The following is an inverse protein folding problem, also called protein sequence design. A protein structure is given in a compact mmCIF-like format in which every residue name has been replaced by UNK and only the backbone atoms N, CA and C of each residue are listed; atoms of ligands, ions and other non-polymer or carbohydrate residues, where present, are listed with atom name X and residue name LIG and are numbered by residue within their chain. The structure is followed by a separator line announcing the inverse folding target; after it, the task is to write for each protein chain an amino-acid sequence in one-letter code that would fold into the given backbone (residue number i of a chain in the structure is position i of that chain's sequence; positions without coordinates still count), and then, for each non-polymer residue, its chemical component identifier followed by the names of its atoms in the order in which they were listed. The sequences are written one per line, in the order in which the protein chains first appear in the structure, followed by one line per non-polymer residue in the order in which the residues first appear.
data_IF_530234507709
#
_entry.id   IF_530234507709
#
_cell.length_a   1.000
_cell.length_b   1.000
_cell.length_c   1.000
_cell.angle_alpha   90.00
_cell.angle_beta   90.00
_cell.angle_gamma   90.00
#
_symmetry.space_group_name_H-M   'P 1'
#
loop_
_entity.id
_entity.type
_entity.pdbx_description
1 polymer ?
#
# COMPACT_ATOMS: atom_id res chain seq x y z
N UNK A 1 -6.25 10.46 4.77
CA UNK A 1 -6.68 11.14 5.80
C UNK A 1 -6.32 13.14 4.59
N UNK A 2 -6.89 13.94 5.44
CA UNK A 2 -6.76 15.04 5.02
C UNK A 2 -5.36 15.77 5.28
N UNK A 3 -5.11 16.50 3.56
CA UNK A 3 -3.22 16.95 3.52
C UNK A 3 -2.94 17.78 5.06
N UNK A 4 -3.78 18.26 5.61
CA UNK A 4 -3.42 19.13 6.85
C UNK A 4 -3.27 18.28 8.15
N UNK A 5 -3.83 16.97 8.09
CA UNK A 5 -3.35 16.10 9.24
C UNK A 5 -2.19 15.75 8.89
N UNK A 6 -1.73 15.26 7.74
CA UNK A 6 -0.49 14.28 7.47
C UNK A 6 1.00 15.87 7.93
N UNK A 7 0.19 17.38 7.43
CA UNK A 7 1.41 17.87 7.63
C UNK A 7 1.70 18.09 9.21
N UNK A 8 0.76 17.54 10.48
CA UNK A 8 0.69 17.63 11.61
C UNK A 8 1.64 16.28 12.03
N UNK A 9 1.40 15.49 11.37
CA UNK A 9 2.39 14.40 11.65
C UNK A 9 3.60 14.20 11.26
N UNK A 10 3.97 14.79 9.98
CA UNK A 10 5.01 15.11 9.60
C UNK A 10 6.15 15.86 10.87
N UNK A 11 5.26 16.78 11.88
CA UNK A 11 6.06 17.43 12.54
C UNK A 11 5.74 17.32 13.83
N UNK A 12 5.23 15.80 14.48
CA UNK A 12 4.85 15.66 15.63
C UNK A 12 5.13 13.71 15.53
N UNK A 13 6.52 13.20 16.35
CA UNK A 13 6.15 11.92 16.48
C UNK A 13 4.83 11.49 17.15
N UNK A 14 4.67 12.23 18.33
CA UNK A 14 3.03 12.03 19.27
C UNK A 14 1.60 11.70 18.24
N UNK A 15 1.74 12.74 16.81
CA UNK A 15 0.27 12.40 16.20
C UNK A 15 0.94 11.06 14.98
N UNK A 16 1.89 11.25 14.77
CA UNK A 16 2.27 9.97 13.99
C UNK A 16 1.77 8.35 14.58
N UNK A 17 2.63 8.30 15.88
CA UNK A 17 2.47 7.40 16.89
C UNK A 17 0.81 6.99 16.62
N UNK A 18 -0.25 7.97 16.98
CA UNK A 18 -1.61 8.16 17.06
C UNK A 18 -2.47 7.61 15.86
N UNK A 19 -1.41 7.98 14.82
CA UNK A 19 -1.65 7.31 13.69
C UNK A 19 -1.85 5.97 13.39
N UNK A 20 -0.05 5.41 13.57
CA UNK A 20 0.04 4.01 13.43
C UNK A 20 -0.40 3.29 14.15
N UNK A 21 -0.65 3.50 15.99
CA UNK A 21 -1.84 2.96 16.68
C UNK A 21 -3.27 2.79 16.57
N UNK A 22 -3.69 3.80 15.01
CA UNK A 22 -5.14 3.13 14.77
C UNK A 22 -6.27 4.19 15.80
N UNK A 23 -5.83 5.22 16.48
CA UNK A 23 -6.29 6.26 17.51
C UNK A 23 -6.64 7.79 16.78
N UNK A 24 -5.74 8.01 15.16
CA UNK A 24 -6.09 8.95 15.25
C UNK A 24 -7.29 9.18 13.82
N UNK A 25 -7.66 8.20 13.01
CA UNK A 25 -8.74 7.80 11.86
C UNK A 25 -9.63 6.70 12.34
N UNK A 26 -10.49 6.87 11.94
CA UNK A 26 -11.67 5.71 11.94
C UNK A 26 -10.77 4.37 11.26
N UNK A 27 -12.06 3.43 12.05
CA UNK A 27 -11.02 2.22 11.13
C UNK A 27 -11.43 2.07 9.64
N UNK A 28 -12.65 2.61 9.21
CA UNK A 28 -12.76 2.72 7.75
C UNK A 28 -12.17 3.69 7.01
N UNK A 29 -11.54 3.90 7.33
CA UNK A 29 -10.21 4.92 6.86
C UNK A 29 -8.50 4.51 6.68
N UNK A 30 -8.90 3.22 7.25
CA UNK A 30 -7.31 2.27 6.83
C UNK A 30 -7.58 1.01 6.01
N UNK A 31 -7.05 0.27 5.33
CA UNK A 31 -6.55 -0.57 4.59
C UNK A 31 -5.45 -1.07 5.22
N UNK A 32 -5.51 -2.63 5.51
CA UNK A 32 -4.68 -3.88 6.00
C UNK A 32 -4.57 -4.30 5.04
N UNK A 33 -3.49 -4.78 4.20
CA UNK A 33 -2.79 -5.06 3.11
C UNK A 33 -1.92 -7.02 3.43
N UNK A 34 -1.87 -6.68 4.92
CA UNK A 34 -1.77 -8.46 5.42
C UNK A 34 0.06 -8.38 4.73
N UNK A 35 -0.12 -9.36 4.71
CA UNK A 35 1.63 -9.76 3.31
C UNK A 35 1.52 -9.76 2.25
N UNK A 36 0.20 -8.95 1.53
CA UNK A 36 0.39 -9.31 0.13
C UNK A 36 0.91 -8.17 -0.58
N UNK A 37 1.56 -6.90 -0.29
CA UNK A 37 2.70 -5.72 -0.99
C UNK A 37 3.44 -6.66 -1.43
N UNK A 38 4.02 -7.35 -1.26
CA UNK A 38 5.48 -8.52 -2.02
C UNK A 38 5.10 -8.61 -3.04
N UNK A 39 4.09 -9.14 -2.72
CA UNK A 39 3.50 -10.51 -3.88
C UNK A 39 2.72 -9.78 -5.00
N UNK A 40 2.15 -8.79 -4.54
CA UNK A 40 1.57 -7.94 -5.64
C UNK A 40 2.41 -7.22 -6.77
N UNK A 41 3.52 -6.43 -6.51
CA UNK A 41 4.34 -5.98 -7.15
C UNK A 41 4.72 -7.05 -7.75
N UNK A 42 5.51 -8.57 -7.27
CA UNK A 42 6.21 -9.26 -7.63
C UNK A 42 5.33 -9.77 -9.04
N UNK A 43 4.17 -10.06 -8.52
CA UNK A 43 3.14 -10.86 -10.14
C UNK A 43 2.69 -9.73 -10.72
N UNK A 44 2.48 -8.31 -10.51
CA UNK A 44 2.42 -7.56 -11.41
C UNK A 44 3.23 -7.43 -12.44
N UNK A 45 5.01 -7.53 -12.47
CA UNK A 45 6.13 -7.92 -12.21
C UNK A 45 6.27 -8.92 -13.43
N UNK A 46 6.06 -9.88 -12.97
CA UNK A 46 5.85 -11.15 -13.79
C UNK A 46 4.87 -11.66 -14.94
N UNK A 47 3.84 -10.79 -14.40
CA UNK A 47 2.85 -11.07 -15.63
C UNK A 47 2.76 -10.02 -16.90
N UNK A 48 4.33 -9.87 -17.01
CA UNK A 48 4.40 -8.44 -18.04
C UNK A 48 3.41 -6.90 -18.13
N UNK A 49 3.16 -7.14 -16.90
CA UNK A 49 2.07 -5.57 -17.16
C UNK A 49 3.00 -4.34 -17.43
N UNK A 50 2.53 -3.21 -17.90
CA UNK A 50 3.43 -2.36 -18.60
C UNK A 50 3.85 -1.46 -17.03
N UNK A 51 5.39 -0.85 -17.45
CA UNK A 51 6.02 -0.68 -16.02
C UNK A 51 5.60 0.76 -15.66
N UNK A 52 4.71 1.35 -16.02
CA UNK A 52 3.52 2.65 -15.69
C UNK A 52 2.98 1.90 -14.75
N UNK A 53 1.94 1.56 -14.61
CA UNK A 53 1.20 0.64 -13.53
C UNK A 53 1.54 0.22 -12.71
N UNK A 54 2.99 -0.81 -12.77
CA UNK A 54 3.77 -1.18 -11.84
C UNK A 54 4.28 -0.07 -11.09
N UNK A 55 4.82 0.53 -11.60
CA UNK A 55 5.57 2.15 -11.06
C UNK A 55 4.32 2.59 -10.02
N UNK A 56 3.18 2.74 -10.55
CA UNK A 56 2.23 3.17 -9.94
C UNK A 56 1.85 1.99 -8.51
N UNK A 57 1.46 1.26 -8.97
CA UNK A 57 1.34 -0.27 -7.41
C UNK A 57 2.34 0.18 -6.65
N UNK A 58 3.67 0.21 -7.23
CA UNK A 58 5.01 0.11 -6.32
C UNK A 58 4.94 1.75 -5.67
N UNK A 59 4.89 2.74 -5.89
CA UNK A 59 3.75 3.89 -5.21
C UNK A 59 3.09 3.89 -4.40
N UNK A 60 2.21 3.30 -4.80
CA UNK A 60 0.96 3.09 -4.00
C UNK A 60 1.22 2.52 -2.96
N UNK A 61 2.48 1.39 -2.64
CA UNK A 61 2.57 0.50 -1.66
C UNK A 61 3.88 1.05 -0.85
N UNK A 62 4.67 1.69 -1.64
CA UNK A 62 5.77 2.14 -0.41
C UNK A 62 6.10 3.43 -0.37
N UNK A 63 4.92 4.62 -0.82
CA UNK A 63 5.29 6.07 -0.59
C UNK A 63 6.24 6.25 -1.36
N UNK A 64 6.22 8.45 -1.03
CA UNK A 64 7.31 9.12 -1.80
C UNK A 64 8.60 9.04 -0.35
N UNK A 65 8.04 9.61 0.88
CA UNK A 65 8.56 10.38 1.59
C UNK A 65 8.11 9.83 3.03
N UNK A 66 9.10 9.86 3.66
CA UNK A 66 9.03 9.54 4.78
C UNK A 66 8.17 10.65 5.69
N UNK A 67 7.62 10.04 6.62
CA UNK A 67 6.67 11.14 7.16
C UNK A 67 7.43 11.99 8.27
N UNK A 68 8.23 11.26 8.92
CA UNK A 68 9.02 11.98 10.35
C UNK A 68 10.06 11.02 10.35
N UNK A 69 11.38 11.25 10.06
CA UNK A 69 12.60 10.16 10.39
C UNK A 69 12.64 9.98 11.90
N UNK A 70 12.51 10.97 12.90
CA UNK A 70 12.83 10.97 14.53
C UNK A 70 11.50 9.86 14.85
N UNK A 71 10.74 9.42 13.94
CA UNK A 71 9.44 8.58 14.16
C UNK A 71 10.46 7.09 14.81
N UNK A 72 11.18 6.96 13.85
CA UNK A 72 12.42 5.47 13.49
C UNK A 72 12.96 5.04 15.13
N UNK A 73 12.94 6.54 16.22
CA UNK A 73 13.45 5.93 17.72
C UNK A 73 12.27 5.73 18.45
N UNK A 74 11.06 5.80 17.69
CA UNK A 74 9.90 5.44 18.80
C UNK A 74 9.84 3.94 19.08
N UNK A 75 9.26 3.72 20.27
CA UNK A 75 9.49 2.21 20.95
C UNK A 75 8.74 1.66 19.63
N UNK A 76 8.90 -0.18 19.84
CA UNK A 76 7.92 -0.53 18.40
C UNK A 76 8.00 -0.73 17.22
N UNK A 77 8.68 0.64 16.47
CA UNK A 77 8.35 0.75 15.42
C UNK A 77 9.64 -0.46 14.31
N UNK A 78 9.56 -0.37 13.35
CA UNK A 78 10.02 -1.27 12.77
C UNK A 78 11.17 0.03 11.83
N UNK A 79 12.49 -0.26 12.50
CA UNK A 79 13.71 0.66 11.53
C UNK A 79 13.85 0.64 9.93
N UNK A 80 13.84 -1.08 9.26
CA UNK A 80 13.65 -1.01 7.85
C UNK A 80 12.23 -0.60 7.13
N UNK A 81 11.76 -0.41 7.98
CA UNK A 81 9.80 -0.05 7.29
C UNK A 81 9.48 1.51 7.78
N UNK A 82 10.32 2.40 7.73
CA UNK A 82 9.64 3.89 7.42
C UNK A 82 8.38 4.14 7.47
N UNK A 83 7.95 5.04 7.66
CA UNK A 83 6.36 5.57 7.70
C UNK A 83 6.77 6.40 7.05
N UNK A 84 5.93 5.87 5.34
CA UNK A 84 6.01 7.12 4.19
C UNK A 84 4.79 7.13 4.13
N UNK A 85 4.74 8.64 3.32
CA UNK A 85 3.42 9.01 2.36
C UNK A 85 3.40 9.43 0.83
N UNK A 86 2.02 9.48 0.26
CA UNK A 86 1.59 10.09 -0.57
C UNK A 86 0.92 11.38 -0.38
N UNK A 87 1.41 12.52 -0.96
CA UNK A 87 0.35 14.10 -0.56
C UNK A 87 -0.57 13.80 -1.47
N UNK A 88 -1.96 14.72 -1.37
CA UNK A 88 -3.13 13.95 -1.93
C UNK A 88 -3.30 14.13 -3.16
N UNK A 89 -2.32 15.40 -4.24
CA UNK A 89 -2.42 15.39 -5.62
C UNK A 89 -1.89 13.89 -5.83
N UNK A 90 -0.86 13.43 -5.58
CA UNK A 90 -0.07 12.51 -5.63
C UNK A 90 -0.99 11.05 -5.98
N UNK A 91 -1.61 11.07 -4.46
CA UNK A 91 -2.83 9.79 -5.08
C UNK A 91 -3.86 10.08 -5.97
N UNK A 92 -4.39 11.30 -5.87
CA UNK A 92 -4.91 11.53 -7.05
C UNK A 92 -4.58 10.37 -8.71
N UNK A 93 -2.98 11.16 -8.55
CA UNK A 93 -2.00 10.68 -10.12
C UNK A 93 -2.24 9.28 -10.07
N UNK A 94 -2.02 8.71 -8.92
CA UNK A 94 -1.84 7.36 -8.62
C UNK A 94 -2.87 6.59 -8.73
N UNK A 95 -4.33 6.86 -8.42
CA UNK A 95 -5.24 6.60 -8.21
C UNK A 95 -5.98 6.50 -9.84
N UNK A 96 -5.58 7.35 -10.75
CA UNK A 96 -5.94 7.72 -12.01
C UNK A 96 -5.41 6.75 -12.91
N UNK A 97 -4.18 5.99 -12.41
CA UNK A 97 -3.43 4.84 -13.27
C UNK A 97 -3.66 3.59 -12.53
N UNK A 98 -3.84 3.52 -11.54
CA UNK A 98 -4.29 2.44 -11.06
C UNK A 98 -5.96 1.96 -11.39
N UNK A 99 -7.02 2.88 -11.76
CA UNK A 99 -8.29 2.84 -12.21
C UNK A 99 -8.31 2.89 -13.79
N UNK A 100 -7.08 2.45 -14.12
CA UNK A 100 -7.22 2.62 -15.47
C UNK A 100 -7.01 0.99 -16.01
N UNK A 101 -6.35 0.30 -14.76
CA UNK A 101 -5.90 -1.18 -15.07
C UNK A 101 -7.45 -2.38 -15.52
N UNK A 102 -7.22 -2.97 -15.79
CA UNK A 102 -8.39 -4.00 -16.07
C UNK A 102 -8.62 -4.92 -15.21
N UNK A 103 -9.60 -5.53 -14.85
CA UNK A 103 -9.65 -6.04 -13.41
C UNK A 103 -8.43 -6.78 -12.76
N UNK A 104 -8.79 -6.85 -11.12
CA UNK A 104 -7.35 -7.70 -10.68
C UNK A 104 -7.14 -8.76 -11.28
N UNK A 105 -8.70 -9.72 -11.58
CA UNK A 105 -8.45 -11.39 -12.19
C UNK A 105 -7.17 -11.32 -13.25
N UNK A 106 -7.58 -10.41 -14.25
CA UNK A 106 -6.99 -9.97 -15.01
C UNK A 106 -5.67 -9.58 -15.84
N UNK A 107 -4.95 -8.84 -13.97
CA UNK A 107 -3.78 -8.38 -14.04
C UNK A 107 -3.02 -9.40 -13.04
N UNK A 108 -3.44 -10.16 -12.33
CA UNK A 108 -2.65 -11.17 -12.15
C UNK A 108 -2.83 -12.47 -12.44
N UNK A 109 -1.91 -12.40 -13.12
CA UNK A 109 -1.98 -13.97 -14.48
C UNK A 109 -0.44 -14.00 -14.38
N UNK A 110 0.14 -14.74 -13.52
CA UNK A 110 1.46 -15.16 -13.56
C UNK A 110 1.68 -16.15 -15.03
N UNK A 111 2.90 -16.27 -15.66
CA UNK A 111 3.30 -17.38 -16.94
C UNK A 111 2.93 -18.71 -15.99
N UNK A 112 2.60 -19.35 -16.93
CA UNK A 112 2.66 -20.76 -16.80
C UNK A 112 3.65 -21.60 -16.21
N UNK A 113 3.38 -22.56 -14.28
CA UNK A 113 4.78 -23.02 -13.77
C UNK A 113 5.57 -22.29 -13.23
N UNK A 114 5.39 -20.79 -13.09
CA UNK A 114 6.73 -19.89 -12.74
C UNK A 114 6.29 -20.17 -11.13
N UNK A 115 7.25 -20.12 -10.29
CA UNK A 115 7.43 -19.91 -8.62
C UNK A 115 7.26 -18.78 -8.45
N UNK A 116 6.41 -17.60 -8.64
CA UNK A 116 5.94 -16.78 -8.71
C UNK A 116 5.09 -17.02 -7.05
N UNK A 117 4.69 -17.67 -7.21
CA UNK A 117 3.91 -17.87 -5.79
C UNK A 117 4.82 -18.57 -4.66
N UNK A 118 5.76 -19.06 -4.99
CA UNK A 118 6.81 -19.02 -3.64
C UNK A 118 7.67 -17.86 -3.32
N UNK A 119 6.99 -16.60 -3.89
CA UNK A 119 7.57 -14.96 -3.41
C UNK A 119 6.58 -15.40 -2.06
N UNK A 120 5.81 -15.85 -1.79
CA UNK A 120 5.07 -15.93 -0.58
C UNK A 120 5.57 -16.49 0.78
N UNK A 121 6.84 -17.08 0.17
CA UNK A 121 7.54 -17.95 1.57
C UNK A 121 7.76 -17.75 2.44
N UNK A 122 7.43 -15.84 2.61
CA UNK A 122 7.15 -14.76 3.64
C UNK A 122 5.83 -14.90 4.39
N UNK A 123 4.67 -15.24 3.49
CA UNK A 123 2.90 -15.41 3.72
C UNK A 123 2.80 -15.90 4.70
N UNK A 124 1.86 -16.12 5.54
CA UNK A 124 1.00 -16.74 6.23
C UNK A 124 1.18 -18.32 5.77
N UNK A 125 1.68 -19.20 6.34
CA UNK A 125 2.00 -20.63 6.37
C UNK A 125 1.03 -20.93 5.86
N UNK A 126 0.68 -21.81 4.49
CA UNK A 126 -1.04 -22.54 4.51
C UNK A 126 -1.87 -21.81 3.57
N UNK A 127 -1.67 -20.83 3.01
CA UNK A 127 -2.45 -20.45 1.98
C UNK A 127 -2.73 -21.13 0.57
N UNK A 128 -4.05 -21.35 1.17
CA UNK A 128 -4.46 -22.25 -0.19
C UNK A 128 -4.76 -21.91 -1.24
N UNK A 129 -5.06 -20.84 -1.30
CA UNK A 129 -5.69 -19.92 -2.78
C UNK A 129 -4.68 -18.47 -2.83
N UNK A 130 -3.13 -18.63 -2.93
CA UNK A 130 -2.66 -17.13 -3.36
C UNK A 130 -3.01 -16.07 -4.31
N UNK A 131 -3.50 -16.67 -5.07
CA UNK A 131 -3.92 -15.97 -6.45
C UNK A 131 -5.43 -15.28 -5.95
N UNK A 132 -6.21 -15.87 -5.32
CA UNK A 132 -7.30 -15.36 -4.87
C UNK A 132 -7.19 -14.14 -3.91
N UNK A 133 -6.30 -14.98 -3.16
CA UNK A 133 -5.50 -13.60 -1.98
C UNK A 133 -4.98 -12.27 -2.64
N UNK A 134 -4.37 -12.37 -3.50
CA UNK A 134 -3.56 -11.32 -4.36
C UNK A 134 -5.16 -10.68 -5.04
N UNK A 135 -5.71 -11.43 -5.79
CA UNK A 135 -7.16 -10.04 -6.12
C UNK A 135 -7.67 -9.59 -5.43
N UNK A 136 -8.02 -9.96 -3.85
CA UNK A 136 -8.63 -9.50 -3.25
C UNK A 136 -8.06 -7.93 -2.16
N UNK A 137 -6.48 -8.01 -2.29
CA UNK A 137 -5.84 -7.01 -1.62
C UNK A 137 -5.93 -6.27 -2.84
N UNK A 138 -5.50 -6.73 -4.12
CA UNK A 138 -5.36 -5.82 -4.94
C UNK A 138 -6.79 -4.87 -5.00
N UNK A 139 -8.14 -5.37 -5.14
CA UNK A 139 -9.14 -5.07 -5.44
C UNK A 139 -9.43 -4.00 -4.38
N UNK A 140 -8.74 -4.15 -3.34
CA UNK A 140 -9.30 -3.34 -2.23
C UNK A 140 -8.13 -2.26 -2.07
N UNK A 141 -7.12 -2.77 -2.44
CA UNK A 141 -6.15 -1.29 -2.97
C UNK A 141 -6.88 -0.42 -4.04
N UNK A 142 -6.87 -0.64 -4.80
CA UNK A 142 -7.94 0.14 -6.23
C UNK A 142 -8.88 1.06 -5.42
N UNK A 143 -10.19 0.35 -4.77
CA UNK A 143 -11.10 0.92 -4.05
C UNK A 143 -10.81 1.69 -3.29
N UNK A 144 -9.48 1.31 -2.42
CA UNK A 144 -9.02 2.47 -1.15
C UNK A 144 -8.27 3.85 -2.01
N UNK A 145 -7.81 3.79 -3.27
CA UNK A 145 -6.76 4.49 -3.91
C UNK A 145 -7.74 5.26 -4.49
N UNK A 146 -9.53 4.92 -5.05
CA UNK A 146 -10.34 5.75 -5.75
C UNK A 146 -11.26 6.54 -5.08
N UNK A 147 -11.41 6.03 -3.49
CA UNK A 147 -11.86 6.99 -2.11
C UNK A 147 -10.96 8.21 -1.68
N UNK A 148 -9.41 7.42 -1.41
CA UNK A 148 -9.02 8.47 -1.30
C UNK A 148 -8.41 9.69 -1.94
N UNK A 149 -8.39 9.52 -3.55
CA UNK A 149 -8.66 10.33 -4.51
C UNK A 149 -10.11 11.17 -4.47
N UNK A 150 -10.80 10.57 -4.76
CA UNK A 150 -11.99 11.56 -4.55
C UNK A 150 -12.44 12.46 -3.32
N UNK A 151 -11.72 11.93 -2.50
CA UNK A 151 -11.79 12.76 -0.76
C UNK A 151 -10.76 13.83 -0.81
N UNK A 152 -10.00 13.71 -1.95
CA UNK A 152 -8.41 14.59 -2.00
C UNK A 152 -7.53 14.88 -0.75
N UNK A 153 -7.15 13.24 -0.43
CA UNK A 153 -6.71 12.81 0.80
C UNK A 153 -5.21 12.22 0.47
N UNK A 154 -4.50 12.76 1.55
CA UNK A 154 -3.11 12.29 1.89
C UNK A 154 -3.22 10.29 1.99
N UNK A 155 -2.04 9.81 1.86
CA UNK A 155 -1.88 8.09 2.04
C UNK A 155 -1.24 8.05 3.02
N UNK A 156 -0.62 7.35 3.76
CA UNK A 156 0.13 7.28 4.71
C UNK A 156 0.52 5.81 4.95
N UNK A 157 1.55 5.12 4.79
CA UNK A 157 1.45 3.21 4.74
C UNK A 157 2.63 2.93 6.32
N UNK A 158 2.61 2.45 6.76
CA UNK A 158 3.37 1.70 7.89
C UNK A 158 3.23 0.17 7.77
N UNK A 159 3.89 -0.35 8.87
CA UNK A 159 4.15 -1.70 9.11
C UNK A 159 4.10 -1.65 11.04
N UNK A 160 2.62 -2.50 11.02
CA UNK A 160 2.59 -3.13 12.34
C UNK A 160 3.21 -4.32 13.32
#
# INVERSE_FOLDING_TARGET
MPQAVLMTCRHSVHELDRLCSFKLAPTSDHLDLDWAPAGLIQIAELSGMDPHPVAALRRALRGDSEVSPAYRDHPNTIWEHPVTALDADTVGGVAAVLGSLPDAASVLVPPAGHAAWNAFDKAPQGLDDPRGYLILHLTALLEFYDQAARRRWAVVMWWD
#
